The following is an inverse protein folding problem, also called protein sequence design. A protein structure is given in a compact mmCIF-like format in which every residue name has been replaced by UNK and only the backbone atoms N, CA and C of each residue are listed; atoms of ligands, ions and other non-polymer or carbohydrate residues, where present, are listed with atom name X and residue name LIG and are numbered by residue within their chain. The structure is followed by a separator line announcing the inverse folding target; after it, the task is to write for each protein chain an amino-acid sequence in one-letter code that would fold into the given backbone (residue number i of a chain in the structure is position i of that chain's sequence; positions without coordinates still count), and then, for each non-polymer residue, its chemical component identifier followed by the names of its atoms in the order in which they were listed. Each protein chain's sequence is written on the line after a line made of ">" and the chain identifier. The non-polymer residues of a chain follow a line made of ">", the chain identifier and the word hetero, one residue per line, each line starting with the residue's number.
data_IF_226456223592
#
_entry.id   IF_226456223592
#
_cell.length_a   1.000
_cell.length_b   1.000
_cell.length_c   1.000
_cell.angle_alpha   90.00
_cell.angle_beta   90.00
_cell.angle_gamma   90.00
#
_symmetry.space_group_name_H-M   'P 1'
#
loop_
_entity.id
_entity.type
_entity.pdbx_description
1 polymer ?
#
# COMPACT_ATOMS: atom_id res chain seq x y z
N UNK A 1 19.72 12.73 -3.73
CA UNK A 1 18.69 13.06 -2.99
C UNK A 1 17.21 13.55 -3.50
N UNK A 2 16.40 13.22 -3.06
CA UNK A 2 14.90 13.03 -3.37
C UNK A 2 14.58 14.82 -3.16
N UNK A 3 14.09 15.22 -4.14
CA UNK A 3 13.56 16.88 -4.09
C UNK A 3 12.35 17.09 -3.43
N UNK A 4 11.92 18.24 -3.23
CA UNK A 4 10.61 18.40 -2.65
C UNK A 4 9.19 17.96 -3.85
N UNK A 5 10.00 18.16 -5.07
CA UNK A 5 9.22 18.11 -6.38
C UNK A 5 9.01 16.81 -6.33
N UNK A 6 9.74 15.84 -6.32
CA UNK A 6 9.84 14.80 -6.54
C UNK A 6 9.05 13.80 -5.44
N UNK A 7 8.91 14.42 -3.97
CA UNK A 7 8.06 13.92 -3.03
C UNK A 7 6.49 14.58 -3.45
N UNK A 8 6.47 15.53 -4.08
CA UNK A 8 5.02 15.85 -4.64
C UNK A 8 4.08 14.80 -5.55
N UNK A 9 4.80 14.48 -6.87
CA UNK A 9 4.85 13.55 -7.39
C UNK A 9 4.73 12.08 -6.96
N UNK A 10 5.60 11.62 -5.95
CA UNK A 10 5.32 10.08 -4.92
C UNK A 10 4.06 10.27 -4.32
N UNK A 11 4.07 11.47 -3.79
CA UNK A 11 2.58 11.66 -2.64
C UNK A 11 1.30 11.53 -3.86
N UNK A 12 1.22 12.30 -4.61
CA UNK A 12 0.12 12.08 -5.75
C UNK A 12 0.06 11.05 -6.33
N UNK A 13 0.98 10.66 -6.57
CA UNK A 13 0.38 8.90 -7.05
C UNK A 13 0.13 7.81 -5.83
N UNK A 14 0.61 7.45 -4.69
CA UNK A 14 -0.10 7.33 -3.69
C UNK A 14 -1.64 7.76 -3.31
N UNK A 15 -1.75 8.83 -3.17
CA UNK A 15 -2.38 9.47 -2.92
C UNK A 15 -3.74 9.34 -4.16
N UNK A 16 -3.45 8.77 -5.32
CA UNK A 16 -4.39 8.83 -6.37
C UNK A 16 -4.67 6.98 -6.21
N UNK A 17 -4.08 6.24 -5.32
CA UNK A 17 -3.87 4.89 -5.58
C UNK A 17 -5.47 4.65 -4.76
N UNK A 18 -6.07 3.45 -4.45
CA UNK A 18 -7.48 3.08 -4.05
C UNK A 18 -7.21 3.69 -2.36
N UNK A 19 -8.39 4.03 -1.84
CA UNK A 19 -8.06 4.87 -0.09
C UNK A 19 -7.13 3.27 0.53
N UNK A 20 -5.79 3.67 1.43
CA UNK A 20 -5.48 2.78 2.44
C UNK A 20 -6.64 2.63 3.50
N UNK A 21 -5.94 1.67 4.53
CA UNK A 21 -5.18 0.61 4.65
C UNK A 21 -5.33 -0.39 3.61
N UNK A 22 -4.09 -0.65 3.17
CA UNK A 22 -3.75 -2.25 2.15
C UNK A 22 -3.60 -3.47 3.19
N UNK A 23 -4.15 -4.51 3.18
CA UNK A 23 -3.69 -5.79 3.57
C UNK A 23 -3.82 -7.04 2.66
N UNK A 24 -2.97 -7.75 2.67
CA UNK A 24 -2.37 -8.71 1.79
C UNK A 24 -3.36 -10.01 2.62
N UNK A 25 -3.86 -10.85 2.13
CA UNK A 25 -5.23 -11.67 2.23
C UNK A 25 -4.43 -13.20 1.53
N UNK A 26 -3.70 -13.66 1.90
CA UNK A 26 -3.00 -15.20 1.58
C UNK A 26 -3.80 -16.66 1.58
N UNK A 27 -4.28 -17.09 0.57
CA UNK A 27 -5.09 -18.50 0.58
C UNK A 27 -3.99 -19.11 1.39
N UNK A 28 -4.67 -19.63 2.39
CA UNK A 28 -3.36 -20.75 3.45
C UNK A 28 -2.98 -20.28 4.70
N UNK A 29 -2.78 -18.82 4.46
CA UNK A 29 -2.27 -18.17 5.83
C UNK A 29 -3.06 -17.65 6.18
N UNK A 30 -3.88 -16.34 5.70
CA UNK A 30 -4.97 -15.71 6.13
C UNK A 30 -6.13 -16.53 6.45
N UNK A 31 -6.61 -17.02 5.15
CA UNK A 31 -7.86 -17.38 5.05
C UNK A 31 -8.10 -18.67 3.83
N UNK A 32 -8.92 -19.42 3.65
CA UNK A 32 -9.26 -20.35 2.53
C UNK A 32 -10.31 -20.09 1.78
N UNK A 33 -10.51 -19.02 1.18
CA UNK A 33 -11.66 -18.46 0.35
C UNK A 33 -11.33 -18.99 -1.27
N UNK A 34 -9.79 -19.60 -1.39
CA UNK A 34 -9.81 -19.79 -2.53
C UNK A 34 -8.95 -19.22 -3.51
N UNK A 35 -8.20 -17.97 -3.02
CA UNK A 35 -7.36 -17.06 -3.94
C UNK A 35 -6.81 -15.84 -3.01
N UNK A 36 -5.79 -15.56 -2.96
CA UNK A 36 -5.17 -14.58 -2.45
C UNK A 36 -5.39 -13.39 -2.92
N UNK A 37 -5.50 -12.12 -2.46
CA UNK A 37 -5.87 -10.96 -2.92
C UNK A 37 -5.44 -10.03 -1.49
N UNK A 38 -5.23 -8.46 -2.35
CA UNK A 38 -5.21 -7.35 -1.20
C UNK A 38 -6.54 -6.81 -1.10
N UNK A 39 -6.83 -6.59 0.34
CA UNK A 39 -7.69 -5.79 0.32
C UNK A 39 -7.81 -4.41 0.48
N UNK A 40 -8.27 -3.98 0.42
CA UNK A 40 -8.17 -2.01 0.12
C UNK A 40 -9.60 -1.34 0.79
N UNK A 41 -8.60 -0.53 1.71
CA UNK A 41 -9.55 0.41 2.73
C UNK A 41 -9.96 -0.30 4.00
N UNK A 42 -10.84 -0.15 4.60
CA UNK A 42 -11.52 -0.54 5.71
C UNK A 42 -13.14 -1.43 5.57
N UNK A 43 -13.07 -2.62 6.68
CA UNK A 43 -14.24 -3.22 6.98
C UNK A 43 -15.62 -2.17 6.64
N UNK A 44 -15.47 -0.91 7.10
CA UNK A 44 -16.51 0.34 7.03
C UNK A 44 -16.59 1.27 5.57
N UNK A 45 -15.23 0.95 4.88
CA UNK A 45 -15.50 1.60 3.73
C UNK A 45 -14.27 0.79 2.89
N UNK A 46 -14.37 -0.35 2.36
CA UNK A 46 -14.25 -1.25 1.63
C UNK A 46 -14.03 -0.97 -0.12
N UNK A 47 -12.89 -0.86 -0.33
CA UNK A 47 -12.82 -0.60 -2.08
C UNK A 47 -12.29 -1.65 -2.77
N UNK A 48 -11.69 -2.16 -3.72
CA UNK A 48 -11.58 -3.03 -4.86
C UNK A 48 -11.10 -3.74 -4.12
N UNK A 49 -11.26 -4.98 -4.47
CA UNK A 49 -9.74 -6.36 -3.74
C UNK A 49 -8.82 -6.22 -5.14
N UNK A 50 -7.66 -6.22 -4.78
CA UNK A 50 -6.53 -6.49 -5.76
C UNK A 50 -5.54 -7.96 -6.02
N UNK A 51 -6.26 -8.62 -7.24
CA UNK A 51 -5.28 -9.70 -7.44
C UNK A 51 -4.41 -9.50 -8.57
N UNK A 52 -3.44 -10.14 -8.23
CA UNK A 52 -2.16 -10.38 -8.70
C UNK A 52 -1.67 -11.93 -9.90
N UNK A 53 -1.42 -11.24 -10.88
CA UNK A 53 -0.93 -12.41 -11.66
C UNK A 53 0.47 -12.66 -11.73
N UNK A 54 0.83 -13.89 -10.98
CA UNK A 54 2.24 -14.39 -11.33
C UNK A 54 2.89 -13.89 -9.70
N UNK A 55 2.40 -13.10 -8.62
CA UNK A 55 2.98 -12.93 -7.66
C UNK A 55 3.13 -14.02 -6.58
N UNK A 56 4.03 -13.63 -5.60
CA UNK A 56 4.54 -14.41 -4.63
C UNK A 56 3.66 -13.56 -3.25
N UNK A 57 4.09 -14.72 -2.56
CA UNK A 57 3.67 -14.32 -0.93
C UNK A 57 3.92 -13.14 -0.95
N UNK A 58 5.53 -12.79 -1.12
CA UNK A 58 6.28 -11.79 -0.49
C UNK A 58 6.06 -10.83 -1.20
N UNK A 59 5.48 -10.80 -2.39
CA UNK A 59 5.55 -9.56 -3.32
C UNK A 59 4.24 -9.27 -2.89
N UNK A 60 2.91 -9.43 -2.64
CA UNK A 60 1.57 -9.08 -1.95
C UNK A 60 2.11 -8.92 -0.29
N UNK A 61 2.49 -9.69 0.13
CA UNK A 61 3.03 -8.60 1.51
C UNK A 61 3.86 -7.46 1.17
N UNK A 62 4.75 -7.15 0.38
CA UNK A 62 5.40 -5.86 0.06
C UNK A 62 4.49 -4.84 -0.50
N UNK A 63 3.85 -5.25 -1.05
CA UNK A 63 3.00 -4.09 -2.64
C UNK A 63 1.96 -3.90 -1.40
N UNK A 64 1.23 -4.73 -0.56
CA UNK A 64 0.41 -4.40 0.20
C UNK A 64 0.50 -2.99 1.17
N UNK A 65 2.01 -3.26 2.09
CA UNK A 65 2.14 -2.68 2.83
C UNK A 65 2.66 -1.37 2.48
N UNK A 66 3.87 -1.37 1.32
CA UNK A 66 3.92 -0.04 0.78
C UNK A 66 3.27 1.18 0.72
N UNK A 67 1.68 0.33 0.67
CA UNK A 67 0.44 2.04 0.66
C UNK A 67 0.99 2.25 1.60
N UNK A 68 0.90 1.94 2.42
CA UNK A 68 0.85 2.80 3.82
C UNK A 68 2.33 3.35 4.68
N UNK A 69 3.24 2.64 3.79
CA UNK A 69 4.90 3.01 4.08
C UNK A 69 5.61 3.96 3.73
N UNK A 70 4.94 3.75 2.23
CA UNK A 70 5.31 5.27 1.06
C UNK A 70 4.53 6.71 2.17
N UNK A 71 3.67 6.52 2.48
CA UNK A 71 2.91 7.81 3.03
C UNK A 71 3.61 7.72 4.05
N UNK A 72 3.71 7.19 5.45
CA UNK A 72 4.40 7.53 6.68
C UNK A 72 6.15 7.66 6.25
N UNK A 73 6.89 7.08 5.18
CA UNK A 73 8.17 7.98 4.37
C UNK A 73 8.21 9.10 4.40
N UNK A 74 7.01 9.80 3.73
CA UNK A 74 7.43 11.16 3.08
C UNK A 74 6.64 12.14 4.26
N UNK A 75 6.48 11.51 5.50
CA UNK A 75 5.75 12.46 6.02
C UNK A 75 6.77 12.37 7.24
N UNK A 76 8.03 11.59 7.46
CA UNK A 76 9.29 10.98 8.17
C UNK A 76 9.99 12.49 7.49
N UNK A 77 10.48 12.32 6.17
CA UNK A 77 11.04 12.67 5.25
C UNK A 77 10.88 14.52 5.50
N UNK A 78 9.73 14.87 5.61
CA UNK A 78 9.27 16.47 5.50
C UNK A 78 9.29 16.75 6.68
N UNK A 79 9.15 16.04 8.36
CA UNK A 79 9.49 15.85 9.16
C UNK A 79 11.11 16.52 9.47
N UNK A 80 12.01 15.43 9.07
CA UNK A 80 13.18 15.69 8.98
C UNK A 80 13.49 17.34 8.16
N UNK A 81 12.74 17.77 6.87
CA UNK A 81 13.34 18.86 6.52
C UNK A 81 12.96 20.35 6.89
N UNK A 82 12.23 19.83 8.02
CA UNK A 82 11.67 21.26 8.81
C UNK A 82 12.82 21.76 10.29
N UNK A 83 13.32 21.12 10.49
CA UNK A 83 14.50 21.17 11.17
C UNK A 83 15.89 21.49 10.87
#
# INVERSE_FOLDING_TARGET
>A
MITEEELIQIEDRANSAQAGPWKAYIEGRDHESGSSFIMTGTEEQRGEDIEMVGATIADYDFIANARQDIIRLISEIRNLRKK
#
